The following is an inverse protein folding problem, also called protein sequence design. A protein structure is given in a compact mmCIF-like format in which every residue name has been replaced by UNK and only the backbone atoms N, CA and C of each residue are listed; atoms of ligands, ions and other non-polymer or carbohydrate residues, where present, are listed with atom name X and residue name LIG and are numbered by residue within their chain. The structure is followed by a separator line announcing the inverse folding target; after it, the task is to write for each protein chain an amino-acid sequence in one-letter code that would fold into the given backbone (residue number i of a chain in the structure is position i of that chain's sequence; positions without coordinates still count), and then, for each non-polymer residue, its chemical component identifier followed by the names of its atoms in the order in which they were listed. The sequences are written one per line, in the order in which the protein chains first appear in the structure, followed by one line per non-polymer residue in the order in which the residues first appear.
data_IF_886736044935
#
_entry.id   IF_886736044935
#
_cell.length_a   1.000
_cell.length_b   1.000
_cell.length_c   1.000
_cell.angle_alpha   90.00
_cell.angle_beta   90.00
_cell.angle_gamma   90.00
#
_symmetry.space_group_name_H-M   'P 1'
#
loop_
_entity.id
_entity.type
_entity.pdbx_description
1 polymer ?
#
# COMPACT_ATOMS: atom_id res chain seq x y z
N UNK A 1 0.32 -4.64 -20.41
CA UNK A 1 0.14 -4.10 -18.66
C UNK A 1 0.33 -3.08 -19.05
N UNK A 2 -0.91 -1.91 -19.02
CA UNK A 2 -1.22 -0.70 -18.71
C UNK A 2 -0.22 -0.03 -17.78
N UNK A 3 -0.46 1.17 -17.52
CA UNK A 3 -0.11 1.93 -15.91
C UNK A 3 -0.97 2.03 -15.15
N UNK A 4 -2.22 2.15 -14.91
CA UNK A 4 -3.05 1.51 -14.18
C UNK A 4 -2.89 0.55 -13.73
N UNK A 5 -2.60 -0.66 -14.22
CA UNK A 5 -2.50 -2.48 -13.60
C UNK A 5 -0.87 -2.28 -13.05
N UNK A 6 -0.26 -1.68 -13.46
CA UNK A 6 1.42 -1.90 -13.00
C UNK A 6 1.50 -0.75 -11.40
N UNK A 7 0.55 0.26 -11.24
CA UNK A 7 0.06 1.13 -10.24
C UNK A 7 -0.59 0.63 -9.00
N UNK A 8 -1.64 -0.61 -9.54
CA UNK A 8 -2.34 -1.38 -8.95
C UNK A 8 -1.59 -2.05 -8.31
N UNK A 9 -0.59 -3.17 -9.22
CA UNK A 9 0.04 -4.22 -8.80
C UNK A 9 1.50 -3.78 -7.31
N UNK A 10 2.07 -2.52 -7.68
CA UNK A 10 3.23 -1.40 -6.67
C UNK A 10 2.20 -1.67 -5.41
N UNK A 11 1.00 -0.83 -5.14
CA UNK A 11 0.13 -0.79 -4.43
C UNK A 11 -0.43 -1.95 -3.66
N UNK A 12 -0.10 -3.08 -4.00
CA UNK A 12 -0.71 -4.25 -3.40
C UNK A 12 0.74 -4.93 -2.59
N UNK A 13 1.50 -4.81 -3.48
CA UNK A 13 2.93 -5.20 -3.09
C UNK A 13 3.40 -4.49 -1.88
N UNK A 14 2.87 -3.33 -1.55
CA UNK A 14 3.30 -2.24 -0.76
C UNK A 14 2.46 -2.74 0.40
N UNK A 15 0.74 -2.96 0.26
CA UNK A 15 -0.13 -3.60 1.40
C UNK A 15 0.48 -4.53 2.05
N UNK A 16 1.06 -5.08 1.21
CA UNK A 16 1.20 -6.87 1.71
C UNK A 16 2.90 -6.59 2.50
N UNK A 17 3.63 -5.72 2.25
CA UNK A 17 4.94 -5.31 3.27
C UNK A 17 3.96 -4.72 4.80
N UNK A 18 3.37 -3.65 4.38
CA UNK A 18 2.46 -2.89 5.61
C UNK A 18 2.37 -4.21 6.34
N UNK A 19 1.45 -4.49 6.05
CA UNK A 19 0.54 -5.88 7.03
C UNK A 19 1.78 -6.85 7.67
N UNK A 20 3.12 -7.11 6.80
CA UNK A 20 4.12 -7.71 7.59
C UNK A 20 4.33 -6.97 8.77
N UNK A 21 4.68 -5.44 8.78
CA UNK A 21 4.80 -4.87 9.27
C UNK A 21 4.37 -4.37 10.69
N UNK A 22 2.85 -4.43 9.84
CA UNK A 22 1.60 -4.23 11.46
C UNK A 22 1.64 -4.90 12.12
N UNK A 23 2.04 -6.53 11.66
CA UNK A 23 1.85 -7.42 12.77
C UNK A 23 3.19 -7.65 13.64
N UNK A 24 4.36 -7.39 13.33
CA UNK A 24 5.35 -6.95 13.89
C UNK A 24 5.39 -5.66 15.21
N UNK A 25 4.51 -4.50 14.69
CA UNK A 25 3.95 -3.99 15.44
C UNK A 25 2.82 -3.73 16.46
N UNK A 26 2.46 -5.22 16.26
CA UNK A 26 1.28 -5.75 17.41
C UNK A 26 0.78 -5.38 19.08
N UNK A 27 2.19 -5.59 19.93
CA UNK A 27 2.11 -4.62 20.79
C UNK A 27 2.00 -3.57 21.16
N UNK A 28 2.19 -2.66 19.85
CA UNK A 28 1.83 -1.01 20.11
C UNK A 28 0.85 -1.07 18.88
N UNK A 29 -0.33 -1.03 19.26
CA UNK A 29 -2.28 -1.11 18.68
C UNK A 29 -1.66 0.66 17.40
N UNK A 30 -1.45 1.34 18.57
CA UNK A 30 -1.37 2.86 17.81
C UNK A 30 0.01 2.74 16.61
N UNK A 31 0.98 2.18 16.56
CA UNK A 31 1.57 2.15 15.55
C UNK A 31 1.45 0.85 14.35
N UNK A 32 1.08 0.12 14.98
CA UNK A 32 0.47 -0.97 13.71
C UNK A 32 -0.59 -0.59 13.16
N UNK A 33 -1.68 0.30 13.61
CA UNK A 33 -2.55 1.38 12.65
C UNK A 33 -2.32 2.12 11.90
N UNK A 34 -1.09 3.21 12.37
CA UNK A 34 -0.31 3.99 11.65
C UNK A 34 0.56 3.20 10.01
N UNK A 35 1.16 2.08 10.58
CA UNK A 35 1.96 1.54 9.24
C UNK A 35 1.21 1.57 7.84
N UNK A 36 -0.31 1.20 7.74
CA UNK A 36 -0.84 1.38 6.52
C UNK A 36 -1.45 2.93 5.73
N UNK A 37 -1.03 3.46 6.59
CA UNK A 37 -1.14 5.05 6.51
C UNK A 37 -0.10 5.88 5.96
N UNK A 38 1.04 5.20 6.75
CA UNK A 38 2.75 5.42 6.26
C UNK A 38 3.27 5.15 5.02
N UNK A 39 2.54 3.82 4.84
CA UNK A 39 2.91 2.80 3.33
C UNK A 39 2.07 3.79 1.99
N UNK A 40 0.85 4.31 2.42
CA UNK A 40 0.16 4.92 1.74
C UNK A 40 1.16 6.09 1.01
N UNK A 41 1.44 7.20 1.96
CA UNK A 41 2.20 8.11 1.46
C UNK A 41 4.05 7.68 1.01
N UNK A 42 4.22 6.65 1.63
CA UNK A 42 5.22 6.34 0.73
C UNK A 42 5.04 5.72 -0.51
N UNK A 43 3.43 5.04 -0.55
CA UNK A 43 3.28 4.69 -2.33
C UNK A 43 3.04 5.52 -3.11
N UNK A 44 2.56 6.79 -2.84
CA UNK A 44 2.72 7.85 -3.72
C UNK A 44 4.10 8.61 -3.97
N UNK A 45 5.13 8.45 -3.30
CA UNK A 45 6.17 8.98 -3.63
C UNK A 45 6.78 7.50 -4.72
N UNK A 46 7.32 6.42 -4.79
CA UNK A 46 6.65 5.13 -5.26
C UNK A 46 6.72 5.39 -6.14
N UNK A 47 5.53 5.41 -6.64
CA UNK A 47 4.18 5.90 -8.16
C UNK A 47 5.00 6.78 -8.94
N UNK A 48 5.28 8.21 -8.17
CA UNK A 48 6.10 9.46 -8.51
C UNK A 48 7.24 9.10 -8.98
N UNK A 49 8.14 8.38 -8.44
CA UNK A 49 9.31 7.76 -9.00
C UNK A 49 9.20 7.25 -9.99
N UNK A 50 8.80 5.62 -9.89
CA UNK A 50 8.79 4.83 -11.07
C UNK A 50 8.19 5.23 -12.11
N UNK A 51 6.94 6.26 -12.23
CA UNK A 51 6.36 6.79 -13.70
C UNK A 51 6.56 7.93 -14.11
N UNK A 52 7.47 8.50 -13.85
CA UNK A 52 8.21 9.89 -13.77
C UNK A 52 8.09 10.66 -14.99
N UNK A 53 7.76 9.60 -15.61
CA UNK A 53 8.16 9.90 -17.41
C UNK A 53 6.75 9.95 -18.31
N UNK A 54 5.47 9.12 -17.60
CA UNK A 54 4.46 8.92 -17.92
C UNK A 54 3.63 9.74 -17.75
N UNK A 55 2.54 10.06 -18.49
CA UNK A 55 1.67 11.00 -17.96
C UNK A 55 0.79 10.67 -17.04
N UNK A 56 1.00 11.16 -15.83
CA UNK A 56 -0.25 10.86 -14.94
C UNK A 56 -1.81 11.59 -14.81
N UNK A 57 -3.02 11.46 -14.14
CA UNK A 57 -3.58 11.68 -13.86
C UNK A 57 -3.62 11.88 -12.23
N UNK A 58 -4.42 12.98 -11.74
CA UNK A 58 -4.31 13.06 -10.10
C UNK A 58 -4.89 11.90 -9.96
N UNK A 59 -5.88 11.29 -10.30
CA UNK A 59 -6.49 10.02 -9.77
C UNK A 59 -5.81 9.10 -9.77
N UNK A 60 -4.71 9.01 -10.67
CA UNK A 60 -3.55 7.91 -10.53
C UNK A 60 -2.43 7.94 -9.90
N UNK A 61 -2.29 9.05 -9.27
CA UNK A 61 -1.01 9.35 -8.00
C UNK A 61 -2.04 9.04 -7.04
N UNK A 62 -3.55 9.53 -6.37
CA UNK A 62 -3.85 9.80 -5.17
C UNK A 62 -4.85 8.39 -5.18
N UNK A 63 -5.60 8.01 -6.02
CA UNK A 63 -6.56 7.22 -5.55
C UNK A 63 -6.68 5.80 -6.48
N UNK A 64 -6.22 5.31 -7.10
CA UNK A 64 -6.12 4.12 -8.20
C UNK A 64 -4.85 3.01 -7.36
N UNK A 65 -6.08 2.49 -6.77
CA UNK A 65 -4.66 1.43 -6.38
C UNK A 65 -5.13 1.53 -4.66
N UNK A 66 -5.29 2.38 -4.44
CA UNK A 66 -5.81 3.05 -2.99
C UNK A 66 -6.56 1.79 -1.84
N UNK A 67 -7.69 1.52 -2.50
CA UNK A 67 -7.77 0.25 -1.85
C UNK A 67 -7.44 -0.93 -1.63
N UNK A 68 -6.83 -1.33 -2.92
CA UNK A 68 -5.76 -2.80 -2.65
C UNK A 68 -4.54 -2.45 -1.62
N UNK A 69 -4.03 -1.55 -1.80
CA UNK A 69 -3.14 -1.40 -0.54
C UNK A 69 -3.58 -1.36 0.63
N UNK A 70 -5.05 -1.24 1.01
CA UNK A 70 -5.38 -1.49 2.49
C UNK A 70 -5.53 -2.90 2.58
N UNK A 71 -6.85 -3.36 1.49
CA UNK A 71 -7.15 -4.83 1.57
C UNK A 71 -6.06 -5.44 1.34
N UNK A 72 -5.07 -5.08 0.92
CA UNK A 72 -3.63 -6.30 1.07
C UNK A 72 -3.19 -6.42 2.33
N UNK A 73 -2.88 -4.88 2.96
CA UNK A 73 -2.79 -4.81 4.23
C UNK A 73 -3.79 -5.54 5.34
N UNK A 74 -4.64 -5.35 5.05
CA UNK A 74 -5.81 -6.22 6.02
C UNK A 74 -5.97 -7.48 5.89
N UNK A 75 -5.82 -8.27 4.61
CA UNK A 75 -5.70 -9.48 4.36
C UNK A 75 -4.80 -9.90 5.53
N UNK A 76 -3.21 -9.03 4.84
CA UNK A 76 -1.84 -10.12 5.45
C UNK A 76 -2.00 -10.04 6.85
N UNK A 77 -1.92 -8.66 7.49
CA UNK A 77 -2.52 -8.47 8.44
C UNK A 77 -3.31 -9.84 9.48
N UNK A 78 -4.59 -10.21 8.96
CA UNK A 78 -5.37 -10.70 10.07
C UNK A 78 -4.71 -12.47 9.52
N UNK A 79 -4.18 -13.02 8.35
CA UNK A 79 -3.49 -14.25 7.87
C UNK A 79 -2.48 -14.35 8.23
N UNK A 80 -1.29 -13.32 8.99
CA UNK A 80 -0.64 -13.44 9.81
C UNK A 80 -1.04 -13.46 11.73
N UNK A 81 -2.03 -13.14 12.09
CA UNK A 81 -3.22 -12.63 13.18
C UNK A 81 -3.24 -14.36 13.82
N UNK A 82 -3.67 -15.23 12.48
CA UNK A 82 -4.15 -16.04 12.54
C UNK A 82 -5.20 -16.33 13.20
N UNK A 83 -6.33 -15.19 12.41
CA UNK A 83 -7.94 -15.56 12.28
C UNK A 83 -8.30 -16.48 11.18
#
# INVERSE_FOLDING_TARGET
MEKEDKIVIVRGIIGICAGIISFFLIQNILASLITPIASYLLSILIVNILFRNVSKSKWDLFGRGVAILFSAWLLIFLALYNV
#
